data_IF_316362083506
#
_entry.id   IF_316362083506
#
_cell.length_a   1.000
_cell.length_b   1.000
_cell.length_c   1.000
_cell.angle_alpha   90.00
_cell.angle_beta   90.00
_cell.angle_gamma   90.00
#
_symmetry.space_group_name_H-M   'P 1'
#
loop_
_entity.id
_entity.type
_entity.pdbx_description
1 polymer ?
#
# COMPACT_ATOMS: atom_id res chain seq x y z
N UNK A 1 7.59 1.60 -26.19
CA UNK A 1 6.22 1.37 -25.22
C UNK A 1 5.85 -0.17 -25.20
N UNK A 2 6.07 -0.83 -23.80
CA UNK A 2 5.78 -2.10 -23.75
C UNK A 2 4.72 -2.71 -22.81
N UNK A 3 3.74 -3.36 -23.09
CA UNK A 3 2.81 -3.77 -22.02
C UNK A 3 3.02 -5.48 -21.97
N UNK A 4 3.14 -5.41 -20.24
CA UNK A 4 3.07 -6.46 -19.86
C UNK A 4 1.74 -7.03 -19.64
N UNK A 5 1.36 -8.21 -19.31
CA UNK A 5 -0.12 -8.59 -18.47
C UNK A 5 0.19 -10.44 -17.53
N UNK A 6 -0.42 -9.89 -16.41
CA UNK A 6 -0.76 -11.13 -15.82
C UNK A 6 -1.84 -11.22 -15.11
N UNK A 7 -2.09 -12.20 -14.71
CA UNK A 7 -2.96 -12.47 -13.75
C UNK A 7 -3.21 -13.58 -12.34
N UNK A 8 -3.48 -12.88 -11.38
CA UNK A 8 -3.47 -13.63 -9.96
C UNK A 8 -4.53 -14.06 -9.25
N UNK A 9 -4.59 -15.10 -8.76
CA UNK A 9 -5.49 -15.55 -8.15
C UNK A 9 -5.33 -14.98 -6.46
N UNK A 10 -6.32 -14.36 -5.78
CA UNK A 10 -6.46 -13.83 -4.45
C UNK A 10 -7.34 -14.18 -3.68
N UNK A 11 -7.40 -14.04 -2.33
CA UNK A 11 -8.18 -14.60 -1.26
C UNK A 11 -9.13 -13.02 -1.77
N UNK A 12 -10.44 -13.29 -1.48
CA UNK A 12 -11.62 -12.39 -1.97
C UNK A 12 -11.76 -11.69 -0.63
N UNK A 13 -11.81 -10.49 -0.11
CA UNK A 13 -12.28 -10.01 0.69
C UNK A 13 -13.65 -9.15 0.47
N UNK A 14 -14.79 -9.40 1.37
CA UNK A 14 -15.66 -9.07 0.92
C UNK A 14 -15.88 -7.33 1.42
N UNK A 15 -16.73 -6.63 1.10
CA UNK A 15 -17.10 -5.37 1.19
C UNK A 15 -17.33 -4.99 2.47
N UNK A 16 -18.07 -5.60 3.21
CA UNK A 16 -18.22 -5.48 4.66
C UNK A 16 -17.56 -5.64 5.91
N UNK A 17 -16.20 -6.85 5.26
CA UNK A 17 -15.43 -7.07 5.87
C UNK A 17 -14.06 -5.67 6.09
N UNK A 18 -13.71 -5.10 4.76
CA UNK A 18 -13.35 -4.32 4.61
C UNK A 18 -13.90 -3.04 5.48
N UNK A 19 -14.70 -2.53 5.27
CA UNK A 19 -15.44 -1.73 5.77
C UNK A 19 -15.82 -1.92 7.83
N UNK A 20 -15.68 -3.05 7.95
CA UNK A 20 -15.34 -3.06 9.63
C UNK A 20 -14.18 -3.24 10.12
N UNK A 21 -13.40 -4.01 9.42
CA UNK A 21 -12.16 -3.44 9.65
C UNK A 21 -11.02 -2.22 9.70
N UNK A 22 -11.27 -1.01 8.53
CA UNK A 22 -11.61 -0.10 8.30
C UNK A 22 -12.06 0.37 10.16
N UNK A 23 -13.30 0.86 10.02
CA UNK A 23 -13.75 0.68 11.53
C UNK A 23 -12.90 0.91 12.21
N UNK A 24 -12.73 -0.40 12.64
CA UNK A 24 -12.38 -0.80 13.78
C UNK A 24 -10.95 -0.26 13.81
N UNK A 25 -10.24 -0.27 13.50
CA UNK A 25 -8.74 0.73 13.48
C UNK A 25 -9.02 2.21 13.38
N UNK A 26 -9.98 2.72 12.72
CA UNK A 26 -10.29 4.29 13.06
C UNK A 26 -10.90 4.56 14.98
N UNK A 27 -12.05 3.66 15.50
CA UNK A 27 -12.43 3.21 16.45
C UNK A 27 -11.01 3.28 17.53
N UNK A 28 -10.35 2.76 17.24
CA UNK A 28 -9.37 2.27 18.21
C UNK A 28 -8.23 3.42 18.29
N UNK A 29 -8.07 4.05 17.14
CA UNK A 29 -7.18 5.24 17.40
C UNK A 29 -7.88 6.59 17.97
N UNK A 30 -9.18 6.52 17.17
CA UNK A 30 -9.84 7.66 18.12
C UNK A 30 -9.96 7.64 19.65
N UNK A 31 -10.51 6.00 20.01
CA UNK A 31 -10.66 5.48 21.99
C UNK A 31 -8.86 6.19 22.53
N UNK A 32 -8.34 6.07 21.70
CA UNK A 32 -7.04 5.98 22.34
C UNK A 32 -6.68 7.71 22.84
N UNK A 33 -5.47 7.46 23.72
CA UNK A 33 -5.23 8.66 23.92
C UNK A 33 -3.62 9.16 24.39
N UNK A 34 -3.45 9.92 24.21
CA UNK A 34 -1.92 10.60 24.72
C UNK A 34 -1.77 10.99 25.75
N UNK A 35 -0.44 10.57 26.40
CA UNK A 35 -0.07 10.73 27.86
C UNK A 35 1.49 11.36 27.56
N UNK A 36 1.94 12.13 27.84
CA UNK A 36 3.19 12.84 27.31
C UNK A 36 3.75 12.14 26.03
N UNK A 37 4.46 11.22 25.86
CA UNK A 37 4.72 10.63 24.26
C UNK A 37 4.17 9.32 24.43
N UNK A 38 3.93 9.19 25.34
CA UNK A 38 2.96 7.36 25.35
C UNK A 38 1.35 7.19 24.70
N UNK A 39 1.37 6.63 24.10
CA UNK A 39 0.08 6.79 22.65
C UNK A 39 -0.81 5.20 23.79
N UNK A 40 -1.53 5.20 24.64
CA UNK A 40 -2.54 4.61 25.58
C UNK A 40 -3.95 4.53 24.50
N UNK A 41 -4.07 2.95 24.93
CA UNK A 41 -5.46 2.63 24.56
C UNK A 41 -6.59 3.25 25.62
N UNK A 42 -7.56 2.29 25.26
CA UNK A 42 -9.08 3.26 25.84
C UNK A 42 -9.00 2.35 27.77
N UNK A 43 -8.56 0.79 27.90
CA UNK A 43 -8.09 0.71 29.24
C UNK A 43 -6.71 0.99 29.82
N UNK A 44 -6.20 2.04 29.27
CA UNK A 44 -4.98 2.66 29.44
C UNK A 44 -3.44 1.96 29.37
N UNK A 45 -3.63 0.87 28.62
CA UNK A 45 -2.44 0.24 28.29
C UNK A 45 -1.64 0.76 27.01
N UNK A 46 -0.27 1.17 27.07
CA UNK A 46 0.25 1.69 26.22
C UNK A 46 0.48 0.36 24.87
N UNK A 47 0.05 1.47 23.54
CA UNK A 47 0.65 0.94 22.34
C UNK A 47 1.88 0.83 22.32
N UNK A 48 2.64 -0.81 22.33
CA UNK A 48 3.97 -1.10 21.81
C UNK A 48 4.64 -0.63 20.75
N UNK A 49 5.44 -0.27 20.98
CA UNK A 49 6.38 0.34 19.58
C UNK A 49 6.16 1.92 19.39
N UNK A 50 4.61 1.79 19.42
CA UNK A 50 3.88 3.58 19.17
C UNK A 50 4.13 4.90 19.85
N UNK A 51 4.87 6.16 19.50
CA UNK A 51 5.20 6.99 20.39
C UNK A 51 4.78 8.80 19.35
N UNK A 52 3.98 9.01 20.23
CA UNK A 52 4.02 10.61 20.13
C UNK A 52 4.80 11.55 20.42
N UNK A 53 5.44 11.95 19.48
CA UNK A 53 6.89 12.82 19.67
C UNK A 53 6.76 14.42 19.50
N UNK A 54 5.64 14.54 18.58
CA UNK A 54 5.49 15.62 18.29
C UNK A 54 3.91 15.90 18.30
N UNK A 55 3.14 17.47 18.82
CA UNK A 55 1.56 17.45 18.53
C UNK A 55 1.10 17.24 19.73
N UNK A 56 -0.50 17.14 18.74
CA UNK A 56 -1.67 16.65 19.72
C UNK A 56 -2.02 15.64 19.34
N UNK A 57 -2.60 14.32 19.77
CA UNK A 57 -2.74 13.32 19.32
C UNK A 57 -3.99 13.09 18.50
N UNK A 58 -3.83 12.70 17.07
CA UNK A 58 -5.03 13.02 16.00
C UNK A 58 -5.38 14.42 15.14
N UNK A 59 -4.37 15.55 15.51
CA UNK A 59 -4.94 16.79 15.29
C UNK A 59 -3.61 16.71 14.26
N UNK A 60 -3.93 18.00 13.58
CA UNK A 60 -3.01 18.18 12.27
C UNK A 60 -1.56 18.48 12.59
N UNK A 61 -0.10 18.29 12.19
CA UNK A 61 0.69 18.29 12.98
C UNK A 61 1.45 17.04 13.93
N UNK A 62 0.76 16.12 14.56
CA UNK A 62 0.95 15.20 15.17
C UNK A 62 1.74 14.52 14.32
N UNK A 63 2.94 14.13 15.18
CA UNK A 63 4.09 12.71 14.71
C UNK A 63 3.83 12.28 15.77
N UNK A 64 4.11 10.73 15.29
CA UNK A 64 3.95 9.40 15.72
C UNK A 64 5.26 8.80 15.17
N UNK A 65 6.17 8.26 15.87
CA UNK A 65 6.89 7.28 15.57
C UNK A 65 6.61 5.90 15.70
N UNK A 66 6.35 4.64 14.53
CA UNK A 66 6.54 3.40 15.12
C UNK A 66 8.23 2.91 14.67
N UNK A 67 8.41 1.77 15.84
CA UNK A 67 10.03 1.14 15.78
C UNK A 67 9.43 0.19 15.69
N UNK A 68 9.91 -0.82 14.71
CA UNK A 68 10.03 -2.02 14.90
C UNK A 68 11.26 -2.81 15.19
N UNK A 69 11.53 -3.48 16.62
CA UNK A 69 12.66 -3.68 16.86
C UNK A 69 13.14 -4.80 16.49
N UNK A 70 12.46 -5.79 15.85
CA UNK A 70 13.43 -6.30 15.50
C UNK A 70 13.57 -6.16 14.04
N UNK A 71 13.65 -5.24 13.07
CA UNK A 71 13.78 -5.57 11.96
C UNK A 71 14.93 -4.04 12.13
N UNK A 72 14.80 -2.99 12.94
CA UNK A 72 15.45 -1.94 13.10
C UNK A 72 14.88 -0.64 12.16
N UNK A 73 13.55 -1.14 11.29
CA UNK A 73 12.62 -0.10 10.40
C UNK A 73 11.99 0.40 11.69
N UNK A 74 12.08 2.11 11.09
CA UNK A 74 11.82 3.45 11.68
C UNK A 74 10.49 3.82 10.54
N UNK A 75 9.38 4.15 10.93
CA UNK A 75 8.17 4.67 10.49
C UNK A 75 7.79 5.44 11.14
N UNK A 76 7.82 6.73 10.49
CA UNK A 76 7.33 8.26 11.02
C UNK A 76 6.06 9.04 10.26
N UNK A 77 5.04 8.82 11.32
CA UNK A 77 3.68 9.01 10.53
C UNK A 77 3.40 10.52 10.83
N UNK A 78 3.14 11.59 10.25
CA UNK A 78 2.71 12.51 10.17
C UNK A 78 1.07 12.46 10.01
N UNK A 79 -0.04 13.51 10.99
CA UNK A 79 -1.17 13.49 10.65
C UNK A 79 -1.43 14.97 9.94
N UNK A 80 -1.74 14.86 9.00
CA UNK A 80 -2.17 16.36 7.93
C UNK A 80 -3.41 16.54 8.33
N UNK A 81 -3.88 15.19 8.26
CA UNK A 81 -6.19 15.77 7.99
C UNK A 81 -6.29 14.88 9.11
N UNK A 82 -7.15 14.99 9.64
CA UNK A 82 -8.01 13.50 10.41
C UNK A 82 -9.55 14.35 11.01
N UNK A 83 -10.38 13.38 9.70
CA UNK A 83 -11.83 14.05 9.71
C UNK A 83 -12.44 12.72 9.57
N UNK A 84 -12.70 11.98 10.03
CA UNK A 84 -13.90 10.58 10.27
C UNK A 84 -14.73 11.01 9.31
N UNK A 85 -15.95 11.63 9.05
CA UNK A 85 -16.98 12.41 8.22
C UNK A 85 -16.13 12.82 6.48
N UNK A 86 -14.98 12.80 6.63
CA UNK A 86 -14.29 13.61 5.27
C UNK A 86 -13.56 13.13 4.51
N UNK A 87 -12.30 13.22 5.54
CA UNK A 87 -11.35 12.68 4.79
C UNK A 87 -9.74 12.30 6.40
N UNK A 88 -9.32 11.61 5.93
CA UNK A 88 -7.96 11.23 7.02
C UNK A 88 -6.90 11.03 6.22
N UNK A 89 -5.57 12.01 6.36
CA UNK A 89 -4.84 12.30 5.68
C UNK A 89 -3.15 12.49 5.97
N UNK A 90 -2.62 10.73 5.86
CA UNK A 90 -1.17 10.67 7.28
C UNK A 90 -0.18 10.87 5.79
N UNK A 91 1.39 11.35 6.32
CA UNK A 91 1.89 11.06 5.40
C UNK A 91 3.50 10.74 6.28
N UNK A 92 3.57 9.21 6.01
CA UNK A 92 4.47 7.90 6.56
C UNK A 92 5.97 8.04 5.54
N UNK A 93 6.70 8.44 6.57
CA UNK A 93 8.05 8.14 6.23
C UNK A 93 8.72 7.22 6.65
N UNK A 94 9.03 6.13 6.25
CA UNK A 94 10.08 5.16 6.18
C UNK A 94 11.36 4.98 5.98
N UNK A 95 11.82 4.59 6.83
CA UNK A 95 13.39 4.28 6.98
C UNK A 95 13.76 2.79 7.31
N UNK A 96 14.54 2.41 6.67
CA UNK A 96 15.06 0.68 7.66
C UNK A 96 16.44 0.69 7.60
N UNK A 97 16.94 0.48 8.52
CA UNK A 97 18.54 -0.30 8.46
C UNK A 97 19.38 -0.62 7.30
N UNK A 98 18.72 -1.89 6.94
CA UNK A 98 18.46 -2.37 5.64
C UNK A 98 18.15 -1.82 3.95
N UNK A 99 17.33 -0.89 4.42
CA UNK A 99 16.98 0.11 3.19
C UNK A 99 18.46 1.02 2.70
N UNK A 100 18.75 0.98 1.57
CA UNK A 100 19.37 1.93 1.12
C UNK A 100 18.49 3.22 0.12
N UNK A 101 17.28 3.32 0.91
CA UNK A 101 16.30 3.95 0.30
C UNK A 101 15.33 4.77 1.11
N UNK A 102 15.09 6.33 1.18
CA UNK A 102 13.99 6.62 2.43
C UNK A 102 12.80 6.77 1.07
N UNK A 103 11.34 6.40 1.48
CA UNK A 103 10.70 6.13 1.07
C UNK A 103 9.47 7.30 1.76
N UNK A 104 8.87 7.84 1.59
CA UNK A 104 7.74 9.15 1.82
C UNK A 104 6.23 8.69 1.20
N UNK A 105 5.38 8.76 2.05
CA UNK A 105 3.86 8.18 1.65
C UNK A 105 3.01 9.12 1.85
N UNK A 106 2.40 9.89 1.26
CA UNK A 106 1.18 10.69 1.43
C UNK A 106 0.14 9.47 1.27
N UNK A 107 -0.64 8.81 2.27
CA UNK A 107 -2.20 8.57 2.35
C UNK A 107 -3.33 9.10 2.29
N UNK A 108 -4.57 9.28 1.67
CA UNK A 108 -5.38 10.06 1.75
C UNK A 108 -6.42 8.57 1.66
N UNK A 109 -7.15 8.45 2.49
CA UNK A 109 -9.00 8.23 2.63
C UNK A 109 -9.88 8.63 2.50
N UNK A 110 -10.72 9.01 2.04
CA UNK A 110 -12.07 9.90 1.74
C UNK A 110 -13.45 8.92 2.21
N UNK A 111 -14.05 9.64 3.11
CA UNK A 111 -15.02 8.99 3.42
C UNK A 111 -14.61 7.53 4.41
N UNK A 112 -13.77 7.69 5.55
CA UNK A 112 -12.96 6.81 6.10
C UNK A 112 -14.58 5.75 6.53
N UNK A 113 -15.50 5.97 7.19
CA UNK A 113 -17.07 5.27 7.52
C UNK A 113 -17.15 4.47 6.45
N UNK A 114 -17.13 5.05 5.06
CA UNK A 114 -17.61 4.24 4.07
C UNK A 114 -16.59 4.39 2.86
N UNK A 115 -15.21 3.76 3.16
CA UNK A 115 -14.22 4.32 1.86
C UNK A 115 -14.57 4.20 0.81
N UNK A 116 -14.51 5.23 0.04
CA UNK A 116 -14.77 5.66 -1.41
C UNK A 116 -13.70 5.72 -2.83
N UNK A 117 -12.61 6.21 -1.69
CA UNK A 117 -10.82 6.23 -2.24
C UNK A 117 -9.92 6.31 -1.38
N UNK A 118 -9.04 5.54 -1.76
CA UNK A 118 -7.50 5.35 -1.50
C UNK A 118 -6.65 5.96 -2.40
N UNK A 119 -5.93 7.22 -1.72
CA UNK A 119 -5.13 7.70 -2.63
C UNK A 119 -3.91 7.88 -2.34
N UNK A 120 -2.72 7.25 -3.13
CA UNK A 120 -1.60 7.25 -2.61
C UNK A 120 -0.85 8.18 -3.37
N UNK A 121 0.17 8.98 -2.73
CA UNK A 121 1.27 9.47 -3.23
C UNK A 121 3.13 9.67 -2.62
N UNK A 122 3.96 8.73 -3.77
CA UNK A 122 4.97 8.94 -2.78
C UNK A 122 6.17 8.82 -3.34
N UNK A 123 7.20 9.26 -3.01
CA UNK A 123 8.34 9.58 -3.74
C UNK A 123 9.89 8.55 -2.82
N UNK A 124 10.47 8.18 -3.66
CA UNK A 124 11.58 7.46 -2.96
C UNK A 124 12.56 7.72 -3.65
N UNK A 125 14.09 8.11 -2.39
CA UNK A 125 15.32 8.59 -2.76
C UNK A 125 16.13 8.27 -2.40
N UNK A 126 16.78 7.36 -3.24
CA UNK A 126 18.63 6.65 -2.86
C UNK A 126 19.10 7.71 -1.56
N UNK A 127 20.18 6.78 -0.72
CA UNK A 127 20.96 7.16 0.24
C UNK A 127 22.12 8.47 -0.77
N UNK A 128 22.55 9.14 0.53
CA UNK A 128 23.13 10.53 -0.19
C UNK A 128 24.51 9.87 -0.89
N UNK A 129 24.99 9.82 -1.95
CA UNK A 129 26.17 9.22 -2.62
C UNK A 129 25.72 7.89 -3.60
N UNK A 130 25.15 7.57 -3.62
CA UNK A 130 24.00 6.29 -4.91
C UNK A 130 24.21 6.86 -5.91
N UNK A 131 24.16 8.32 -6.46
CA UNK A 131 23.89 8.52 -7.96
C UNK A 131 22.20 9.14 -7.86
N UNK A 132 21.96 9.84 -9.04
CA UNK A 132 20.24 10.26 -9.57
C UNK A 132 19.45 9.02 -9.41
N UNK A 133 20.13 8.20 -10.26
CA UNK A 133 19.40 6.83 -10.25
C UNK A 133 18.30 6.33 -9.44
N UNK A 134 18.39 6.58 -8.30
CA UNK A 134 17.72 5.72 -7.77
C UNK A 134 16.08 7.36 -7.04
N UNK A 135 15.76 7.96 -7.62
CA UNK A 135 14.96 8.74 -7.53
C UNK A 135 13.63 8.28 -8.57
N UNK A 136 12.78 7.87 -7.59
CA UNK A 136 11.19 7.82 -8.24
C UNK A 136 10.00 8.56 -7.46
N UNK A 137 9.03 8.77 -8.06
CA UNK A 137 7.92 8.98 -7.44
C UNK A 137 6.69 8.04 -7.91
N UNK A 138 5.64 7.90 -7.36
CA UNK A 138 4.36 6.90 -7.38
C UNK A 138 2.75 8.12 -7.37
N UNK A 139 1.93 7.67 -7.60
CA UNK A 139 1.08 7.92 -7.48
C UNK A 139 -0.24 6.46 -7.73
N UNK A 140 -0.60 6.21 -6.45
CA UNK A 140 -1.73 5.01 -6.19
C UNK A 140 -2.94 5.39 -6.36
N UNK A 141 -4.24 5.40 -6.67
CA UNK A 141 -5.35 5.31 -6.43
C UNK A 141 -6.41 4.07 -6.45
N UNK A 142 -7.05 3.53 -5.95
CA UNK A 142 -8.06 2.60 -5.54
C UNK A 142 -9.07 2.96 -5.04
N UNK A 143 -10.10 2.62 -6.07
CA UNK A 143 -11.84 2.81 -6.24
C UNK A 143 -12.54 1.25 -5.22
N UNK A 144 -12.47 1.67 -3.57
CA UNK A 144 -13.27 0.27 -3.00
C UNK A 144 -14.26 0.26 -3.89
N UNK A 145 -15.68 1.10 -4.07
CA UNK A 145 -16.72 0.92 -4.51
C UNK A 145 -16.88 -0.39 -5.81
N UNK A 146 -15.85 0.86 -6.73
CA UNK A 146 -15.59 0.05 -8.33
C UNK A 146 -14.93 -1.10 -8.02
N UNK A 147 -14.24 -1.44 -7.51
CA UNK A 147 -13.34 -2.53 -7.25
C UNK A 147 -14.56 -3.84 -6.80
N UNK A 148 -15.43 -3.70 -5.96
CA UNK A 148 -16.80 -4.78 -5.43
C UNK A 148 -17.55 -4.73 -6.30
N UNK A 149 -18.02 -3.48 -7.02
CA UNK A 149 -19.10 -3.60 -8.19
C UNK A 149 -18.45 -4.37 -9.61
N UNK A 150 -17.14 -4.27 -10.01
CA UNK A 150 -16.60 -5.20 -10.74
C UNK A 150 -16.27 -6.48 -10.73
N UNK A 151 -15.85 -7.03 -9.21
CA UNK A 151 -15.81 -8.24 -8.48
C UNK A 151 -17.32 -8.91 -8.60
N UNK A 152 -18.00 -8.68 -8.89
CA UNK A 152 -19.32 -8.86 -7.67
C UNK A 152 -19.94 -10.30 -8.97
N UNK A 153 -20.84 -10.47 -8.86
CA UNK A 153 -21.76 -11.90 -9.85
C UNK A 153 -22.33 -11.21 -10.16
N UNK A 154 -22.78 -9.86 -10.24
CA UNK A 154 -23.54 -9.35 -11.32
C UNK A 154 -22.94 -8.14 -11.79
N UNK A 155 -21.52 -8.37 -12.52
CA UNK A 155 -20.63 -7.77 -13.40
C UNK A 155 -20.89 -8.29 -14.78
N UNK A 156 -22.06 -8.18 -15.03
CA UNK A 156 -22.50 -8.29 -16.45
C UNK A 156 -22.53 -6.90 -17.79
N UNK A 157 -22.37 -5.52 -16.60
CA UNK A 157 -21.89 -4.58 -17.00
C UNK A 157 -20.63 -4.54 -17.71
N UNK A 158 -20.71 -3.42 -19.56
CA UNK A 158 -19.53 -3.39 -19.83
C UNK A 158 -18.39 -2.92 -18.85
N UNK A 159 -17.46 -3.51 -19.44
CA UNK A 159 -15.99 -3.19 -18.63
C UNK A 159 -16.01 -1.70 -18.81
N UNK A 160 -15.97 -1.01 -17.02
CA UNK A 160 -16.07 0.30 -17.06
C UNK A 160 -14.45 1.20 -17.29
N UNK A 161 -14.85 2.01 -18.02
CA UNK A 161 -13.98 2.55 -19.24
C UNK A 161 -11.97 2.97 -18.24
N UNK A 162 -12.75 2.88 -16.92
CA UNK A 162 -11.63 2.88 -15.42
C UNK A 162 -11.63 2.00 -15.06
N UNK A 163 -9.95 1.25 -14.54
CA UNK A 163 -9.90 0.47 -14.01
C UNK A 163 -9.70 1.00 -12.46
N UNK A 164 -10.73 0.28 -11.39
CA UNK A 164 -11.21 0.02 -10.38
C UNK A 164 -10.00 0.81 -9.29
N UNK A 165 -8.10 -0.37 -9.46
CA UNK A 165 -7.35 0.16 -8.93
C UNK A 165 -6.56 0.88 -10.00
N UNK A 166 -5.07 1.62 -9.97
CA UNK A 166 -4.06 2.02 -10.71
C UNK A 166 -3.06 2.55 -10.09
N UNK A 167 -1.88 2.39 -10.24
CA UNK A 167 -0.57 2.87 -9.87
C UNK A 167 -0.02 3.42 -11.07
N UNK A 168 0.96 4.77 -10.90
CA UNK A 168 1.56 5.19 -11.42
C UNK A 168 3.36 5.45 -11.25
N UNK A 169 4.23 4.99 -11.85
CA UNK A 169 5.57 5.48 -11.04
C UNK A 169 6.07 6.30 -12.28
N UNK A 170 7.14 6.94 -11.70
CA UNK A 170 7.88 8.09 -12.28
C UNK A 170 9.55 7.53 -12.34
N UNK A 171 9.92 7.14 -12.85
CA UNK A 171 11.24 7.00 -12.54
C UNK A 171 12.40 7.60 -13.96
N UNK A 172 13.65 8.13 -13.35
CA UNK A 172 14.63 8.36 -14.76
C UNK A 172 14.27 7.66 -15.83
N UNK A 173 14.35 6.66 -15.64
CA UNK A 173 14.60 5.77 -16.90
C UNK A 173 13.45 5.85 -17.69
N UNK A 174 12.08 5.91 -16.91
CA UNK A 174 11.01 5.79 -17.67
C UNK A 174 9.91 5.58 -16.80
N UNK A 175 8.38 5.57 -17.15
CA UNK A 175 7.20 5.61 -16.90
C UNK A 175 6.46 4.27 -16.57
N UNK A 176 5.90 4.15 -15.60
CA UNK A 176 5.20 2.75 -15.73
C UNK A 176 3.40 2.70 -15.08
N UNK A 177 3.00 2.33 -15.78
CA UNK A 177 1.45 2.66 -15.36
C UNK A 177 0.65 1.26 -15.36
N UNK A 178 0.69 0.98 -13.79
CA UNK A 178 -0.30 -0.29 -13.34
C UNK A 178 -1.89 0.15 -13.51
N UNK A 179 -2.64 -1.10 -14.28
CA UNK A 179 -3.94 -0.85 -14.07
C UNK A 179 -3.92 -2.60 -13.24
N UNK A 180 -5.42 -2.52 -12.63
CA UNK A 180 -5.90 -3.65 -11.85
C UNK A 180 -7.17 -3.89 -11.84
N UNK A 181 -7.48 -4.63 -12.16
CA UNK A 181 -9.36 -5.27 -12.48
C UNK A 181 -9.63 -6.44 -12.12
N UNK A 182 -10.21 -6.46 -10.74
CA UNK A 182 -10.97 -7.85 -10.22
C UNK A 182 -11.55 -8.43 -11.04
N UNK A 183 -12.20 -9.71 -11.04
CA UNK A 183 -12.95 -10.81 -11.85
C UNK A 183 -13.78 -11.61 -10.59
N UNK A 184 -14.55 -12.07 -10.99
CA UNK A 184 -15.20 -13.24 -9.97
C UNK A 184 -14.33 -14.34 -10.07
N UNK A 185 -13.28 -15.03 -9.41
CA UNK A 185 -12.47 -16.64 -9.72
C UNK A 185 -13.38 -17.20 -9.14
N UNK A 186 -13.47 -18.61 -8.98
CA UNK A 186 -13.78 -19.49 -8.12
C UNK A 186 -13.85 -19.67 -6.73
N UNK A 187 -14.38 -20.16 -6.00
CA UNK A 187 -14.14 -20.46 -4.27
C UNK A 187 -14.28 -19.62 -3.70
N UNK A 188 -14.54 -18.25 -3.65
CA UNK A 188 -14.27 -16.92 -2.68
C UNK A 188 -12.76 -16.58 -2.64
N UNK A 189 -12.81 -16.48 -4.54
CA UNK A 189 -11.45 -16.00 -4.71
C UNK A 189 -11.62 -14.71 -5.67
N UNK A 190 -10.80 -14.08 -5.85
CA UNK A 190 -11.08 -12.89 -7.01
C UNK A 190 -9.60 -13.21 -8.40
N UNK A 191 -9.87 -12.96 -8.81
CA UNK A 191 -8.83 -13.03 -10.83
C UNK A 191 -8.67 -11.92 -10.50
N UNK A 192 -7.46 -11.31 -10.22
CA UNK A 192 -7.34 -9.85 -10.67
C UNK A 192 -6.01 -10.16 -11.62
N UNK A 193 -6.80 -9.14 -12.71
CA UNK A 193 -6.04 -8.96 -14.10
C UNK A 193 -5.19 -8.02 -13.47
N UNK A 194 -3.41 -7.92 -14.05
CA UNK A 194 -2.66 -6.69 -13.71
C UNK A 194 -2.06 -6.19 -14.67
N UNK A 195 -2.02 -5.32 -15.55
CA UNK A 195 -1.50 -4.63 -16.31
C UNK A 195 -0.93 -3.51 -16.32
N UNK A 196 0.58 -3.79 -16.66
CA UNK A 196 1.56 -2.77 -16.58
C UNK A 196 2.24 -2.26 -17.84
N UNK A 197 2.02 -0.84 -18.27
CA UNK A 197 1.76 0.08 -19.80
C UNK A 197 3.44 1.13 -19.22
N UNK A 198 4.42 0.45 -19.70
CA UNK A 198 5.98 0.92 -19.68
C UNK A 198 6.38 1.65 -21.16
N UNK A 199 6.98 2.93 -20.21
CA UNK A 199 7.12 4.01 -21.60
C UNK A 199 8.74 4.19 -21.10
N UNK A 200 9.46 4.16 -21.53
CA UNK A 200 10.75 5.01 -21.90
C UNK A 200 10.52 6.34 -21.80
N UNK A 201 10.93 7.19 -21.11
CA UNK A 201 11.51 8.70 -21.71
C UNK A 201 12.50 8.89 -22.51
N UNK A 202 12.26 9.99 -23.30
CA UNK A 202 12.72 10.52 -24.56
C UNK A 202 14.65 10.33 -24.35
N UNK A 203 15.10 10.42 -23.82
CA UNK A 203 16.75 10.68 -24.16
C UNK A 203 17.52 9.18 -23.50
N UNK A 204 16.59 8.10 -23.11
CA UNK A 204 16.99 6.59 -22.85
C UNK A 204 16.54 5.85 -23.89
N UNK A 205 15.56 6.21 -24.58
CA UNK A 205 14.76 5.63 -24.99
C UNK A 205 15.36 4.52 -26.14
N UNK A 206 16.43 4.66 -27.07
CA UNK A 206 16.86 3.77 -27.56
C UNK A 206 17.91 2.80 -26.86
N UNK A 207 18.35 2.94 -25.75
CA UNK A 207 18.85 2.11 -24.62
C UNK A 207 18.08 1.38 -24.26
N UNK A 208 17.13 1.70 -23.37
CA UNK A 208 15.94 1.01 -23.10
C UNK A 208 15.29 0.19 -24.19
N UNK A 209 14.99 0.21 -25.48
CA UNK A 209 14.58 -0.07 -26.62
C UNK A 209 15.42 -1.49 -26.94
N UNK A 210 16.64 -1.03 -27.02
CA UNK A 210 17.56 -2.47 -27.35
C UNK A 210 18.00 -2.98 -26.19
N UNK A 211 17.79 -2.90 -24.75
CA UNK A 211 17.17 -3.55 -23.64
C UNK A 211 16.25 -4.53 -23.25
N UNK A 212 15.29 -4.04 -23.91
CA UNK A 212 14.03 -4.25 -23.39
C UNK A 212 13.70 -5.76 -25.23
N UNK A 213 14.19 -5.10 -25.73
CA UNK A 213 14.71 -6.25 -26.87
C UNK A 213 15.27 -7.75 -26.53
N UNK A 214 16.70 -7.36 -25.99
CA UNK A 214 17.50 -8.33 -25.24
C UNK A 214 16.85 -8.99 -23.71
N UNK A 215 16.37 -8.39 -23.18
CA UNK A 215 16.04 -9.27 -21.56
C UNK A 215 14.37 -8.91 -21.58
N UNK A 216 13.80 -8.76 -22.50
CA UNK A 216 12.27 -8.60 -22.58
C UNK A 216 11.25 -9.64 -21.66
N UNK A 217 12.29 -10.77 -22.09
CA UNK A 217 11.86 -11.92 -21.32
C UNK A 217 12.32 -12.18 -19.89
N UNK A 218 13.29 -11.59 -19.85
CA UNK A 218 13.44 -11.46 -18.10
C UNK A 218 12.90 -10.84 -17.38
N UNK A 219 12.46 -9.34 -17.99
CA UNK A 219 11.34 -8.51 -17.33
C UNK A 219 9.45 -8.93 -17.82
N UNK A 220 9.84 -9.56 -18.49
CA UNK A 220 8.27 -10.36 -18.15
C UNK A 220 8.18 -11.51 -17.27
N UNK A 221 9.29 -11.87 -16.60
CA UNK A 221 9.20 -13.32 -15.88
C UNK A 221 9.31 -12.65 -14.32
N UNK A 222 10.35 -11.37 -14.11
CA UNK A 222 10.11 -11.09 -13.07
C UNK A 222 9.31 -10.11 -12.64
N UNK A 223 8.38 -9.30 -13.97
CA UNK A 223 7.07 -8.83 -13.56
C UNK A 223 5.97 -10.00 -12.73
N UNK A 224 5.81 -10.90 -13.62
CA UNK A 224 5.00 -11.89 -12.88
C UNK A 224 5.14 -12.62 -11.70
N UNK A 225 6.63 -13.38 -11.47
CA UNK A 225 7.31 -12.95 -10.37
C UNK A 225 6.76 -12.02 -9.20
N UNK A 226 7.15 -11.15 -9.21
CA UNK A 226 6.73 -9.92 -8.21
C UNK A 226 5.02 -9.83 -7.96
N UNK A 227 4.53 -9.81 -9.03
CA UNK A 227 2.60 -9.65 -8.86
C UNK A 227 2.42 -11.09 -8.39
N UNK A 228 3.08 -12.27 -8.27
CA UNK A 228 2.85 -13.46 -7.87
C UNK A 228 3.05 -13.45 -6.22
N UNK A 229 4.35 -13.07 -6.03
CA UNK A 229 4.53 -12.68 -4.60
C UNK A 229 4.33 -11.77 -3.94
N UNK A 230 3.59 -10.82 -4.70
CA UNK A 230 2.75 -9.97 -4.15
C UNK A 230 1.45 -10.44 -3.48
N UNK A 231 0.62 -11.37 -4.80
CA UNK A 231 -0.47 -11.94 -4.46
C UNK A 231 -0.19 -12.96 -3.23
N UNK A 232 0.74 -13.62 -3.37
CA UNK A 232 1.12 -14.68 -2.15
C UNK A 232 0.94 -13.93 -0.74
N UNK A 233 1.62 -12.64 -0.38
CA UNK A 233 1.95 -12.17 0.57
C UNK A 233 0.36 -11.58 0.70
N UNK A 234 -0.32 -10.59 -0.11
CA UNK A 234 -2.12 -10.25 -0.06
C UNK A 234 -2.76 -11.74 0.72
N UNK A 235 -2.67 -12.96 0.01
CA UNK A 235 -3.44 -14.20 0.36
C UNK A 235 -2.71 -14.37 2.01
N UNK A 236 -1.88 -14.37 2.57
CA UNK A 236 -1.33 -14.58 3.69
C UNK A 236 -2.11 -13.80 4.42
N UNK A 237 -2.06 -12.33 4.42
CA UNK A 237 -2.38 -11.52 4.81
C UNK A 237 -3.85 -11.28 5.31
N UNK A 238 -4.38 -11.43 4.55
CA UNK A 238 -6.34 -11.73 4.38
C UNK A 238 -6.38 -12.70 5.04
N UNK A 239 -5.72 -14.21 4.55
CA UNK A 239 -6.13 -15.08 5.48
C UNK A 239 -5.92 -15.19 6.83
N UNK A 240 -5.22 -14.23 7.23
CA UNK A 240 -4.43 -14.15 9.17
C UNK A 240 -5.66 -13.22 9.76
N UNK A 241 -6.06 -11.92 8.73
CA UNK A 241 -7.16 -11.21 9.13
C UNK A 241 -8.95 -11.63 9.00
N UNK A 242 -8.88 -13.03 8.03
CA UNK A 242 -10.28 -13.22 8.07
C UNK A 242 -10.49 -15.07 9.29
N UNK A 243 -9.45 -15.02 9.87
CA UNK A 243 -9.21 -16.29 11.17
C UNK A 243 -9.60 -15.13 12.15
N UNK A 244 -9.83 -13.46 12.11
CA UNK A 244 -9.88 -13.18 13.26
C UNK A 244 -11.44 -12.40 13.63
N UNK A 245 -12.07 -13.40 15.00
CA UNK A 245 -13.02 -12.03 14.81
C UNK A 245 -12.82 -10.70 15.08
N UNK A 246 -13.77 -9.75 15.22
CA UNK A 246 -13.64 -8.53 15.55
C UNK A 246 -12.98 -8.34 16.90
N UNK A 247 -13.28 -8.99 17.82
CA UNK A 247 -12.78 -8.75 19.03
C UNK A 247 -11.24 -9.12 19.60
N UNK A 248 -10.98 -10.19 18.74
CA UNK A 248 -9.73 -10.52 18.45
C UNK A 248 -9.07 -9.85 17.68
N UNK A 249 -9.16 -9.01 16.74
CA UNK A 249 -8.73 -7.93 15.88
C UNK A 249 -8.34 -6.99 16.71
N UNK A 250 -9.33 -6.37 17.80
CA UNK A 250 -8.67 -5.29 18.54
C UNK A 250 -8.07 -6.07 19.75
N UNK A 251 -7.72 -7.13 20.02
CA UNK A 251 -7.25 -7.46 20.78
C UNK A 251 -5.60 -7.25 20.35
N UNK A 252 -5.82 -8.28 19.27
CA UNK A 252 -4.63 -8.03 18.31
C UNK A 252 -3.84 -6.64 17.85
N UNK A 253 -4.87 -5.82 17.36
CA UNK A 253 -4.20 -4.67 17.09
C UNK A 253 -3.98 -3.51 18.88
N UNK A 254 -4.05 -4.73 19.51
CA UNK A 254 -3.81 -3.66 20.88
C UNK A 254 -2.35 -4.23 21.78
N UNK A 255 -2.10 -5.70 21.46
CA UNK A 255 -1.49 -6.74 22.02
C UNK A 255 -0.03 -6.41 21.15
N UNK A 256 0.17 -5.77 19.95
CA UNK A 256 1.20 -5.31 19.27
C UNK A 256 0.68 -5.32 17.85
N UNK A 257 1.39 -3.66 17.15
CA UNK A 257 1.65 -3.54 16.27
C UNK A 257 2.43 -3.75 15.31
N UNK A 258 2.93 -5.45 15.30
CA UNK A 258 3.65 -5.98 14.12
C UNK A 258 3.26 -5.12 12.76
N UNK A 259 3.84 -4.62 12.33
CA UNK A 259 3.16 -3.77 10.92
C UNK A 259 2.69 -4.82 9.81
N UNK A 260 1.90 -4.54 9.06
CA UNK A 260 2.12 -5.41 8.02
C UNK A 260 3.42 -5.09 7.55
N UNK A 261 4.30 -6.69 7.34
CA UNK A 261 5.46 -6.51 6.16
C UNK A 261 5.21 -6.67 4.97
N UNK A 262 5.30 -5.23 4.60
CA UNK A 262 4.99 -4.93 3.49
C UNK A 262 5.69 -5.40 2.35
N UNK A 263 5.52 -6.76 1.51
CA UNK A 263 6.70 -7.10 0.53
C UNK A 263 7.41 -5.88 -0.04
N UNK A 264 8.53 -5.95 0.23
CA UNK A 264 9.66 -5.15 -0.01
C UNK A 264 9.76 -5.37 -1.89
N UNK A 265 9.19 -4.34 -2.53
CA UNK A 265 9.82 -4.21 -3.80
C UNK A 265 10.39 -5.53 -4.06
N UNK A 266 10.92 -6.36 -5.26
CA UNK A 266 12.58 -6.70 -5.58
C UNK A 266 13.28 -5.93 -5.53
N UNK A 267 14.23 -5.67 -4.36
CA UNK A 267 15.60 -4.94 -4.42
C UNK A 267 16.29 -5.27 -5.81
N UNK A 268 16.37 -4.39 -6.87
CA UNK A 268 17.05 -4.47 -7.96
C UNK A 268 18.76 -5.09 -7.79
N UNK A 269 18.97 -6.62 -8.16
CA UNK A 269 19.74 -7.20 -8.23
C UNK A 269 21.04 -6.42 -9.38
N UNK A 270 21.40 -5.83 -9.13
CA UNK A 270 22.34 -5.59 -10.22
C UNK A 270 23.54 -4.84 -9.69
N UNK A 271 24.28 -6.11 -9.33
CA UNK A 271 25.51 -6.45 -9.70
C UNK A 271 25.66 -7.46 -10.42
#
# INVERSE_FOLDING_TARGET
MSVLRHSVSVVALSAERFQEVTGLVLDLAESSRSRGEEVLLADGRPVEGLRLVEGRHLRPGARYELVDDAAGDRVLVLVREWRRRSAIVVETTLTSEDMTLTLRVALRLRAPDRPRLVEAEGWVRGVEGTGRLRRGSGKGRFDPVAWWDAAGPAAKAPRTTRAPATVRLKHLLGEAALQLRPEAGAEGRWQVDVTARLRGRWLLRPVVALALATTGSLLRRNFRTSVDDVAAAWNEAVDRLMTLSPDELRARLTEGTTGPNLPHPPGDAAG
#
